data_IF_895048541734
#
_entry.id   IF_895048541734
#
_cell.length_a   1.000
_cell.length_b   1.000
_cell.length_c   1.000
_cell.angle_alpha   90.00
_cell.angle_beta   90.00
_cell.angle_gamma   90.00
#
_symmetry.space_group_name_H-M   'P 1'
#
loop_
_entity.id
_entity.type
_entity.pdbx_description
1 polymer ?
#
# COMPACT_ATOMS: atom_id res chain seq x y z
N UNK A 1 -25.71 6.26 18.56
CA UNK A 1 -27.09 5.34 17.95
C UNK A 1 -28.21 5.69 18.79
N UNK A 2 -29.50 6.02 18.41
CA UNK A 2 -31.02 6.22 18.97
C UNK A 2 -31.48 4.85 18.60
N UNK A 3 -32.10 4.71 19.79
CA UNK A 3 -32.84 3.09 20.06
C UNK A 3 -34.11 2.99 19.17
N UNK A 4 -34.15 3.87 18.29
CA UNK A 4 -35.42 3.66 17.09
C UNK A 4 -34.62 3.03 15.87
N UNK A 5 -33.73 3.47 15.29
CA UNK A 5 -32.41 3.17 14.42
C UNK A 5 -31.97 1.65 14.88
N UNK A 6 -31.98 1.33 15.73
CA UNK A 6 -31.77 0.09 16.31
C UNK A 6 -33.35 -1.10 16.03
N UNK A 7 -34.34 -0.45 16.64
CA UNK A 7 -35.91 -1.31 16.22
C UNK A 7 -35.77 -1.21 14.53
N UNK A 8 -35.59 -0.42 14.10
CA UNK A 8 -35.92 -0.26 12.83
C UNK A 8 -34.64 -1.50 12.11
N UNK A 9 -33.72 -1.73 12.46
CA UNK A 9 -32.25 -2.94 11.95
C UNK A 9 -33.00 -4.08 12.67
N UNK A 10 -33.51 -4.02 13.56
CA UNK A 10 -34.07 -5.67 14.03
C UNK A 10 -35.01 -6.01 13.08
N UNK A 11 -36.09 -5.37 12.53
CA UNK A 11 -37.73 -5.32 12.27
C UNK A 11 -36.86 -5.83 10.80
N UNK A 12 -36.37 -5.21 10.10
CA UNK A 12 -35.75 -5.30 8.58
C UNK A 12 -33.94 -6.44 8.96
N UNK A 13 -33.50 -7.19 9.72
CA UNK A 13 -33.04 -8.33 9.95
C UNK A 13 -31.64 -7.91 9.44
N UNK A 14 -31.32 -6.20 9.72
CA UNK A 14 -30.05 -6.23 9.64
C UNK A 14 -29.09 -6.13 11.22
N UNK A 15 -27.53 -6.85 10.92
CA UNK A 15 -27.40 -6.07 12.15
C UNK A 15 -26.89 -5.07 12.56
N UNK A 16 -26.84 -5.18 14.48
CA UNK A 16 -26.82 -4.48 15.24
C UNK A 16 -25.76 -4.01 15.54
N UNK A 17 -24.61 -4.73 15.43
CA UNK A 17 -23.64 -3.68 15.36
C UNK A 17 -22.56 -3.29 14.27
N UNK A 18 -21.82 -2.20 14.97
CA UNK A 18 -21.41 -1.08 14.26
C UNK A 18 -20.61 -2.08 13.18
N UNK A 19 -20.66 -1.14 12.09
CA UNK A 19 -19.56 -1.23 10.98
C UNK A 19 -18.52 -0.43 11.01
N UNK A 20 -17.34 -1.02 10.76
CA UNK A 20 -16.13 -0.03 11.30
C UNK A 20 -15.61 1.29 10.18
N UNK A 21 -15.73 2.42 10.68
CA UNK A 21 -16.20 3.52 9.64
C UNK A 21 -15.10 3.22 8.99
N UNK A 22 -15.01 3.99 7.65
CA UNK A 22 -13.89 3.92 6.25
C UNK A 22 -12.61 4.86 6.32
N UNK A 23 -12.89 5.42 7.82
CA UNK A 23 -11.74 5.90 7.95
C UNK A 23 -11.19 6.68 7.07
N UNK A 24 -9.77 7.42 7.64
CA UNK A 24 -9.13 8.34 6.51
C UNK A 24 -8.69 7.79 5.34
N UNK A 25 -8.89 8.19 4.29
CA UNK A 25 -8.57 7.61 2.78
C UNK A 25 -6.71 8.06 2.84
N UNK A 26 -6.10 6.95 2.91
CA UNK A 26 -4.94 6.75 2.46
C UNK A 26 -3.83 7.35 1.11
N UNK A 27 -2.83 8.09 1.63
CA UNK A 27 -2.43 8.52 0.55
C UNK A 27 -1.90 7.29 -0.82
N UNK A 28 -1.34 6.41 -0.13
CA UNK A 28 -1.27 5.32 -1.16
C UNK A 28 -2.50 4.29 -1.64
N UNK A 29 -2.51 4.55 -2.42
CA UNK A 29 -3.84 4.10 -3.47
C UNK A 29 -3.04 2.65 -4.18
N UNK A 30 -3.48 1.48 -4.46
CA UNK A 30 -3.36 -0.11 -4.67
C UNK A 30 -2.59 0.39 -6.04
N UNK A 31 -2.83 1.00 -6.92
CA UNK A 31 -1.76 1.43 -7.77
C UNK A 31 -0.37 1.94 -7.66
N UNK A 32 -0.53 2.82 -6.56
CA UNK A 32 1.16 3.22 -5.94
C UNK A 32 1.59 2.48 -5.04
N UNK A 33 1.06 1.12 -4.75
CA UNK A 33 1.84 0.50 -3.45
C UNK A 33 2.27 -0.79 -4.65
N UNK A 34 0.95 -0.95 -6.14
CA UNK A 34 1.80 -2.48 -7.08
C UNK A 34 3.76 -1.60 -7.26
N UNK A 35 3.13 -0.31 -7.92
CA UNK A 35 4.20 0.94 -8.44
C UNK A 35 5.48 0.60 -7.61
N UNK A 36 5.41 0.77 -6.18
CA UNK A 36 5.88 0.87 -5.11
C UNK A 36 6.83 -0.90 -4.63
N UNK A 37 6.23 -1.83 -4.77
CA UNK A 37 6.47 -3.07 -4.69
C UNK A 37 7.06 -3.43 -5.97
N UNK A 38 7.16 -2.79 -6.82
CA UNK A 38 7.74 -3.16 -8.45
C UNK A 38 9.44 -2.70 -8.05
N UNK A 39 9.03 -1.17 -7.60
CA UNK A 39 10.43 -0.63 -7.65
C UNK A 39 11.14 -1.03 -6.73
N UNK A 40 10.68 -1.57 -5.52
CA UNK A 40 11.35 -2.13 -4.17
C UNK A 40 12.29 -3.56 -4.28
N UNK A 41 11.22 -4.18 -5.21
CA UNK A 41 11.55 -5.57 -5.88
C UNK A 41 12.85 -6.19 -7.16
N UNK A 42 12.87 -4.71 -7.71
CA UNK A 42 13.66 -4.96 -8.89
C UNK A 42 15.18 -4.23 -8.46
N UNK A 43 15.34 -3.63 -7.76
CA UNK A 43 16.42 -2.54 -7.34
C UNK A 43 17.52 -2.66 -6.69
N UNK A 44 18.32 -4.00 -6.07
CA UNK A 44 19.22 -3.84 -5.90
C UNK A 44 19.79 -2.60 -4.98
N UNK A 45 19.09 -2.61 -3.58
CA UNK A 45 19.93 -1.50 -2.64
C UNK A 45 19.55 -0.20 -3.19
N UNK A 46 18.47 0.09 -3.56
CA UNK A 46 17.30 1.09 -2.96
C UNK A 46 17.09 1.20 -1.58
N UNK A 47 17.62 2.21 -1.00
CA UNK A 47 17.09 3.10 0.07
C UNK A 47 15.54 3.26 0.18
N UNK A 48 15.42 3.20 1.35
CA UNK A 48 13.47 3.74 1.51
C UNK A 48 13.78 5.41 1.40
N UNK A 49 14.94 5.89 1.10
CA UNK A 49 15.09 7.26 1.24
C UNK A 49 14.62 7.60 0.15
N UNK A 50 15.39 7.07 -1.03
CA UNK A 50 15.22 7.26 -2.77
C UNK A 50 13.66 6.64 -2.84
N UNK A 51 12.90 5.84 -2.69
CA UNK A 51 11.52 5.98 -2.87
C UNK A 51 10.72 6.53 -2.14
N UNK A 52 11.29 7.09 -0.82
CA UNK A 52 10.38 8.05 -0.37
C UNK A 52 10.32 9.44 -1.60
N UNK A 53 11.70 10.05 -1.85
CA UNK A 53 11.64 10.65 -3.32
C UNK A 53 11.07 10.49 -4.63
N UNK A 54 11.31 9.47 -5.17
CA UNK A 54 10.60 9.06 -5.98
C UNK A 54 8.76 8.81 -6.05
N UNK A 55 8.67 8.70 -4.91
CA UNK A 55 7.01 8.89 -4.54
C UNK A 55 6.86 9.89 -4.01
N UNK A 56 7.40 11.44 -3.62
CA UNK A 56 6.51 12.45 -3.06
C UNK A 56 6.11 11.95 -1.65
N UNK A 57 7.04 11.53 -1.39
CA UNK A 57 6.57 11.18 0.42
C UNK A 57 7.62 11.26 1.39
N UNK A 58 7.10 10.72 2.54
CA UNK A 58 8.14 10.59 3.70
C UNK A 58 8.53 9.42 4.25
N UNK A 59 9.94 9.33 4.30
CA UNK A 59 10.37 7.77 4.17
C UNK A 59 9.91 6.96 5.44
N UNK A 60 9.06 7.32 6.08
CA UNK A 60 8.65 6.55 7.46
C UNK A 60 6.77 5.93 6.34
N UNK A 61 6.16 7.05 5.80
CA UNK A 61 5.72 6.56 4.48
C UNK A 61 5.73 5.26 3.79
N UNK A 62 6.92 5.33 3.39
CA UNK A 62 7.31 3.86 2.44
C UNK A 62 7.74 2.70 3.58
N UNK A 63 8.33 2.91 4.78
CA UNK A 63 8.25 1.80 5.83
C UNK A 63 7.31 1.44 6.13
N UNK A 64 6.01 2.26 6.71
CA UNK A 64 4.91 1.15 6.89
C UNK A 64 4.26 0.37 5.66
N UNK A 65 4.28 0.97 4.34
CA UNK A 65 3.49 0.24 3.43
C UNK A 65 4.38 -1.07 2.62
N UNK A 66 5.83 -0.98 2.76
CA UNK A 66 7.06 -1.85 2.66
C UNK A 66 6.69 -2.96 4.05
N UNK A 67 6.34 -2.76 5.46
CA UNK A 67 5.96 -3.89 6.49
C UNK A 67 4.31 -4.61 5.64
N UNK A 68 4.07 -3.36 5.03
CA UNK A 68 2.45 -4.27 5.31
C UNK A 68 2.37 -4.95 3.62
N UNK A 69 3.21 -4.70 2.94
CA UNK A 69 3.71 -5.75 1.66
C UNK A 69 4.56 -6.76 2.44
N UNK A 70 5.07 -7.05 3.47
CA UNK A 70 5.90 -8.17 3.64
C UNK A 70 7.06 -8.18 3.05
N UNK A 71 7.61 -7.12 2.38
CA UNK A 71 8.96 -7.24 1.76
C UNK A 71 10.32 -7.45 2.48
N UNK A 72 10.46 -8.85 2.41
CA UNK A 72 11.55 -8.61 3.74
C UNK A 72 13.34 -8.92 3.04
N UNK A 73 12.99 -8.53 1.45
CA UNK A 73 14.72 -9.12 0.99
C UNK A 73 14.87 -8.09 -0.23
N UNK A 74 16.32 -7.89 -0.37
CA UNK A 74 16.82 -6.92 -1.31
C UNK A 74 17.43 -7.04 -2.33
N UNK A 75 17.33 -8.89 -2.14
CA UNK A 75 17.81 -9.21 -3.77
C UNK A 75 17.38 -8.84 -5.02
N UNK A 76 17.72 -8.62 -6.38
CA UNK A 76 17.03 -7.95 -7.33
C UNK A 76 15.63 -9.72 -7.63
N UNK A 77 14.71 -9.66 -7.60
CA UNK A 77 13.71 -10.73 -8.53
C UNK A 77 14.11 -11.02 -9.69
N UNK A 78 13.71 -9.45 -10.72
CA UNK A 78 14.26 -9.80 -12.00
C UNK A 78 15.26 -9.11 -12.84
N UNK A 79 15.47 -9.59 -13.73
CA UNK A 79 16.95 -9.68 -14.19
C UNK A 79 16.81 -8.03 -14.90
N UNK A 80 17.95 -7.23 -14.97
CA UNK A 80 17.48 -5.82 -15.64
C UNK A 80 17.31 -6.26 -16.93
N UNK A 81 16.16 -5.21 -17.40
CA UNK A 81 15.75 -5.49 -18.81
C UNK A 81 16.93 -4.81 -19.89
N UNK A 82 17.92 -5.37 -20.57
CA UNK A 82 18.48 -4.73 -21.63
C UNK A 82 18.15 -4.20 -22.05
N UNK A 83 18.47 -3.19 -22.54
CA UNK A 83 18.07 -1.85 -23.13
C UNK A 83 18.96 -1.46 -24.68
N UNK A 84 18.79 -1.31 -25.65
CA UNK A 84 19.80 -1.25 -26.79
C UNK A 84 20.72 -0.45 -26.56
N UNK A 85 20.33 0.31 -25.85
CA UNK A 85 21.38 1.35 -25.42
C UNK A 85 22.49 1.49 -24.01
N UNK A 86 21.91 -0.30 -24.16
CA UNK A 86 23.42 -0.75 -22.85
C UNK A 86 24.44 -1.66 -23.52
N UNK A 87 23.73 -2.01 -24.99
CA UNK A 87 24.73 -3.41 -25.67
C UNK A 87 25.93 -3.07 -26.67
N UNK A 88 25.71 -1.31 -26.74
CA UNK A 88 26.86 -0.79 -26.88
C UNK A 88 28.05 -0.29 -26.16
#
# INVERSE_FOLDING_TARGET
STVYNIVIRCEFGLSVEGRPGAGRPTYFDRKNLKRMQHAAANSVGVSQRKLATKFGVAQITIHYNLQKICLKYYKRQNAPKCTEKQLR
#
